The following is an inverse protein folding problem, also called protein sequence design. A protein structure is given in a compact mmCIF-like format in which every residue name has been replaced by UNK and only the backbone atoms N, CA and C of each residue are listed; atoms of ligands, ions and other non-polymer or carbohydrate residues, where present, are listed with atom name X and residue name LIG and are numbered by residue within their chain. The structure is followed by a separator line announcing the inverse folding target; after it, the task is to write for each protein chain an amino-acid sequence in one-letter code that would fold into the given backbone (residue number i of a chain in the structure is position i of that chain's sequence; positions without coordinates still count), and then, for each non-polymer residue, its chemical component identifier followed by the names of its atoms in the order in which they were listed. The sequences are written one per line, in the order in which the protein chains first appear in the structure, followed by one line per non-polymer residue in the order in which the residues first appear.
data_IF_725048349620
#
_entry.id   IF_725048349620
#
_cell.length_a   1.000
_cell.length_b   1.000
_cell.length_c   1.000
_cell.angle_alpha   90.00
_cell.angle_beta   90.00
_cell.angle_gamma   90.00
#
_symmetry.space_group_name_H-M   'P 1'
#
loop_
_entity.id
_entity.type
_entity.pdbx_description
1 polymer ?
#
# COMPACT_ATOMS: atom_id res chain seq x y z
N UNK A 1 20.31 -4.59 20.21
CA UNK A 1 21.10 -5.54 21.10
C UNK A 1 22.21 -4.52 20.70
N UNK A 2 22.39 -3.66 20.88
CA UNK A 2 23.27 -2.50 20.67
C UNK A 2 24.99 -3.27 20.02
N UNK A 3 25.34 -4.22 19.51
CA UNK A 3 26.40 -4.95 18.89
C UNK A 3 26.93 -3.65 17.36
N UNK A 4 28.49 -3.66 17.55
CA UNK A 4 28.97 -3.04 16.89
C UNK A 4 29.75 -4.21 16.35
N UNK A 5 29.17 -3.56 14.65
CA UNK A 5 30.26 -4.61 13.31
C UNK A 5 30.80 -3.28 12.26
N UNK A 6 32.21 -3.31 12.75
CA UNK A 6 33.27 -2.92 11.36
C UNK A 6 32.68 -3.15 10.31
N UNK A 7 32.81 -2.27 9.37
CA UNK A 7 32.62 -2.45 7.83
C UNK A 7 33.58 -1.84 7.17
N UNK A 8 33.83 -2.35 5.82
CA UNK A 8 34.84 -1.81 4.73
C UNK A 8 34.05 -1.02 3.81
N UNK A 9 32.72 -1.15 3.37
CA UNK A 9 31.74 -1.15 2.91
C UNK A 9 29.97 -1.32 3.43
N UNK A 10 29.17 -0.52 3.52
CA UNK A 10 27.67 -0.86 3.36
C UNK A 10 26.97 -0.59 2.81
N UNK A 11 25.75 -1.68 2.20
CA UNK A 11 24.65 -1.55 1.58
C UNK A 11 23.51 -1.61 1.93
N UNK A 12 22.85 -0.48 1.88
CA UNK A 12 21.63 -0.40 3.07
C UNK A 12 20.49 -0.97 2.10
N UNK A 13 19.32 -2.21 2.45
CA UNK A 13 19.09 -2.24 1.66
C UNK A 13 17.44 -2.80 2.03
N UNK A 14 17.09 -1.86 3.08
CA UNK A 14 16.37 -1.67 4.02
C UNK A 14 14.47 -2.13 3.73
N UNK A 15 14.56 -1.86 2.47
CA UNK A 15 13.27 -1.73 0.92
C UNK A 15 12.30 -0.79 2.10
N UNK A 16 10.99 -0.63 1.93
CA UNK A 16 9.78 -0.11 2.70
C UNK A 16 9.00 -1.00 3.56
N UNK A 17 7.52 0.03 4.31
CA UNK A 17 6.62 -0.56 4.38
C UNK A 17 5.68 0.26 3.70
N UNK A 18 4.32 -0.56 4.19
CA UNK A 18 3.31 -0.10 3.68
C UNK A 18 2.58 1.15 4.31
N UNK A 19 2.29 2.08 3.64
CA UNK A 19 1.40 3.43 4.02
C UNK A 19 -0.06 3.06 4.39
N UNK A 20 -0.21 3.25 5.59
CA UNK A 20 -1.52 2.61 5.88
C UNK A 20 -1.91 4.88 6.50
N UNK A 21 -3.04 5.33 5.52
CA UNK A 21 -3.30 6.45 5.86
C UNK A 21 -3.81 6.58 6.74
N UNK A 22 -3.71 7.72 8.05
CA UNK A 22 -4.28 8.35 9.21
C UNK A 22 -5.59 8.46 8.91
N UNK A 23 -6.64 7.39 8.48
CA UNK A 23 -7.97 7.70 8.28
C UNK A 23 -8.12 7.16 10.24
N UNK A 24 -9.30 7.58 10.69
CA UNK A 24 -9.88 7.31 11.75
C UNK A 24 -9.83 6.01 11.66
N UNK A 25 -9.81 4.85 12.82
CA UNK A 25 -9.57 3.55 12.62
C UNK A 25 -9.18 2.90 11.56
N UNK A 26 -8.01 3.40 11.19
CA UNK A 26 -6.88 2.50 10.70
C UNK A 26 -6.02 1.79 11.35
N UNK A 27 -6.45 1.37 12.57
CA UNK A 27 -5.60 0.72 13.79
C UNK A 27 -6.33 -0.44 14.30
N UNK A 28 -7.86 -0.92 13.52
CA UNK A 28 -8.16 -1.77 13.97
C UNK A 28 -7.31 -3.36 13.52
N UNK A 29 -8.19 -3.92 14.12
CA UNK A 29 -7.84 -5.47 13.95
C UNK A 29 -7.59 -5.57 12.51
N UNK A 30 -8.97 -5.84 12.15
CA UNK A 30 -9.74 -6.20 10.11
C UNK A 30 -8.92 -4.89 9.48
N UNK A 31 -8.40 -4.36 9.96
CA UNK A 31 -7.34 -3.29 8.97
C UNK A 31 -6.16 -4.01 8.47
N UNK A 32 -6.13 -4.27 7.40
CA UNK A 32 -4.78 -5.08 7.04
C UNK A 32 -4.39 -4.39 5.68
N UNK A 33 -2.41 -4.33 5.59
CA UNK A 33 -2.13 -3.92 4.72
C UNK A 33 -1.28 -4.89 4.19
N UNK A 34 -0.63 -5.35 2.52
CA UNK A 34 -0.59 -6.72 2.40
C UNK A 34 1.10 -6.56 1.95
N UNK A 35 1.91 -6.73 2.84
CA UNK A 35 3.80 -6.72 2.40
C UNK A 35 4.23 -8.19 2.47
N UNK A 36 3.93 -9.05 3.87
CA UNK A 36 4.43 -9.57 4.36
C UNK A 36 3.24 -11.39 4.18
N UNK A 37 4.23 -12.83 4.10
CA UNK A 37 3.47 -13.76 4.55
C UNK A 37 2.24 -13.67 5.75
N UNK A 38 2.75 -13.12 6.84
CA UNK A 38 2.12 -13.08 8.12
C UNK A 38 0.57 -12.28 7.69
N UNK A 39 0.78 -11.23 6.92
CA UNK A 39 -0.58 -10.28 6.50
C UNK A 39 -1.56 -11.25 5.70
N UNK A 40 -1.31 -12.14 5.06
CA UNK A 40 -2.12 -12.50 4.06
C UNK A 40 -2.49 -13.95 5.24
N UNK A 41 -1.60 -14.53 6.14
CA UNK A 41 -2.17 -15.41 7.07
C UNK A 41 -3.45 -14.80 8.09
N UNK A 42 -3.18 -13.60 8.35
CA UNK A 42 -4.09 -12.49 8.96
C UNK A 42 -5.52 -12.58 8.28
N UNK A 43 -5.08 -12.36 7.41
CA UNK A 43 -6.34 -12.46 6.56
C UNK A 43 -7.27 -13.63 6.07
N UNK A 44 -6.50 -14.73 6.55
CA UNK A 44 -6.87 -16.47 6.05
C UNK A 44 -7.80 -16.36 7.26
N UNK A 45 -7.46 -16.55 8.30
CA UNK A 45 -7.57 -16.45 9.69
C UNK A 45 -9.09 -15.87 9.79
N UNK A 46 -9.18 -14.70 9.20
CA UNK A 46 -10.24 -14.00 9.37
C UNK A 46 -11.54 -13.94 8.35
N UNK A 47 -11.06 -14.78 7.18
CA UNK A 47 -12.02 -14.81 6.32
C UNK A 47 -13.20 -15.92 6.95
N UNK A 48 -13.47 -16.50 7.81
CA UNK A 48 -14.70 -17.39 7.61
C UNK A 48 -15.54 -16.58 7.94
N UNK A 49 -15.14 -15.33 8.92
CA UNK A 49 -16.43 -14.62 9.45
C UNK A 49 -16.67 -13.39 8.91
N UNK A 50 -15.55 -13.13 7.53
CA UNK A 50 -15.79 -12.03 6.57
C UNK A 50 -16.61 -12.33 5.71
N UNK A 51 -17.61 -11.01 5.26
CA UNK A 51 -18.21 -11.50 3.75
C UNK A 51 -17.99 -10.40 3.24
N UNK A 52 -18.04 -9.01 3.16
CA UNK A 52 -17.53 -7.42 2.68
C UNK A 52 -16.46 -7.17 3.27
N UNK A 53 -15.81 -6.77 2.10
CA UNK A 53 -14.45 -6.13 2.06
C UNK A 53 -14.03 -5.01 1.29
N UNK A 54 -13.46 -4.06 1.95
CA UNK A 54 -13.09 -2.99 1.21
C UNK A 54 -11.77 -2.91 0.67
N UNK A 55 -11.85 -2.58 -0.15
CA UNK A 55 -9.80 -2.42 -0.49
C UNK A 55 -10.11 -0.84 -0.77
N UNK A 56 -8.88 -0.19 -0.25
CA UNK A 56 -8.14 1.14 -0.16
C UNK A 56 -7.11 1.66 -1.28
N UNK A 57 -7.64 1.91 -1.82
CA UNK A 57 -6.19 1.48 -3.54
C UNK A 57 -6.97 1.42 -4.52
N UNK A 58 -6.76 1.80 -5.72
CA UNK A 58 -6.89 1.40 -6.96
C UNK A 58 -5.84 0.89 -7.87
N UNK A 59 -4.81 0.69 -7.25
CA UNK A 59 -3.89 0.33 -7.73
C UNK A 59 -3.30 -1.18 -8.26
N UNK A 60 -2.39 -1.86 -9.03
CA UNK A 60 -1.87 -3.18 -9.44
C UNK A 60 -2.27 -4.02 -7.67
N UNK A 61 -1.51 -3.98 -7.01
CA UNK A 61 -1.76 -4.98 -5.50
C UNK A 61 -3.13 -4.73 -4.75
N UNK A 62 -3.64 -3.64 -4.68
CA UNK A 62 -5.47 -3.51 -4.23
C UNK A 62 -6.05 -4.33 -5.40
N UNK A 63 -6.35 -4.51 -6.47
CA UNK A 63 -6.85 -4.89 -7.77
C UNK A 63 -6.53 -6.22 -7.61
N UNK A 64 -5.71 -6.78 -7.10
CA UNK A 64 -5.14 -7.99 -7.30
C UNK A 64 -5.76 -8.53 -5.96
N UNK A 65 -5.67 -7.79 -4.65
CA UNK A 65 -6.26 -8.09 -3.80
C UNK A 65 -7.66 -8.33 -3.36
N UNK A 66 -8.40 -7.56 -4.55
CA UNK A 66 -9.43 -7.46 -4.54
C UNK A 66 -10.24 -8.54 -5.30
N UNK A 67 -9.31 -8.96 -6.30
CA UNK A 67 -9.66 -9.99 -7.11
C UNK A 67 -9.79 -11.38 -6.14
N UNK A 68 -8.35 -11.64 -5.29
CA UNK A 68 -8.65 -12.75 -4.82
C UNK A 68 -9.13 -13.22 -3.88
N UNK A 69 -9.91 -11.61 -3.07
CA UNK A 69 -11.34 -12.05 -2.34
C UNK A 69 -12.61 -11.97 -2.89
N UNK A 70 -12.87 -11.50 -4.12
CA UNK A 70 -13.63 -12.08 -5.06
C UNK A 70 -13.50 -13.22 -5.41
N UNK A 71 -12.38 -13.85 -5.41
CA UNK A 71 -12.30 -15.34 -5.51
C UNK A 71 -12.82 -15.98 -4.03
N UNK A 72 -12.60 -15.74 -3.32
CA UNK A 72 -12.75 -16.19 -1.66
C UNK A 72 -14.65 -16.05 -1.61
N UNK A 73 -15.47 -15.35 -2.15
CA UNK A 73 -16.54 -15.27 -2.50
C UNK A 73 -16.93 -14.43 -1.64
N UNK A 74 -16.34 -13.21 -1.32
CA UNK A 74 -17.01 -11.86 -0.98
C UNK A 74 -17.34 -10.74 -1.45
N UNK A 75 -17.95 -10.20 -1.01
CA UNK A 75 -18.49 -9.10 -1.49
C UNK A 75 -17.30 -8.04 -1.44
N UNK A 76 -17.28 -7.45 -2.51
CA UNK A 76 -15.62 -6.65 -2.79
C UNK A 76 -16.28 -5.34 -3.31
N UNK A 77 -16.10 -4.27 -2.90
CA UNK A 77 -15.81 -3.05 -2.93
C UNK A 77 -14.60 -2.39 -2.72
N UNK A 78 -13.99 -1.78 -4.34
CA UNK A 78 -12.45 -0.99 -4.40
C UNK A 78 -12.88 0.57 -4.32
N UNK A 79 -12.30 1.12 -3.34
CA UNK A 79 -12.26 2.32 -3.14
C UNK A 79 -10.72 3.53 -3.45
N UNK A 80 -11.03 4.69 -4.47
CA UNK A 80 -9.62 5.03 -4.96
C UNK A 80 -9.98 6.40 -4.83
N UNK A 81 -9.09 6.81 -4.51
CA UNK A 81 -8.73 8.60 -4.36
C UNK A 81 -8.92 9.38 -5.65
N UNK A 82 -8.29 8.66 -6.39
CA UNK A 82 -7.88 9.39 -7.88
C UNK A 82 -9.18 8.99 -8.47
N UNK A 83 -9.48 9.92 -9.79
CA UNK A 83 -10.21 9.81 -10.77
C UNK A 83 -10.33 8.32 -11.50
N UNK A 84 -8.94 7.97 -11.49
CA UNK A 84 -9.04 6.34 -12.28
C UNK A 84 -8.44 5.74 -11.73
N UNK A 85 -8.74 4.38 -12.08
CA UNK A 85 -8.06 3.02 -11.37
C UNK A 85 -6.27 3.21 -12.33
N UNK A 86 -5.53 2.68 -11.24
CA UNK A 86 -4.39 2.57 -11.95
C UNK A 86 -3.58 3.70 -12.66
N UNK A 87 -4.24 5.16 -12.10
CA UNK A 87 -3.92 6.30 -13.31
C UNK A 87 -2.73 6.66 -13.22
N UNK A 88 -1.25 6.29 -12.60
CA UNK A 88 -0.62 6.58 -12.72
C UNK A 88 0.00 5.39 -13.78
N UNK A 89 -0.44 4.70 -14.90
CA UNK A 89 0.10 3.59 -15.72
C UNK A 89 -0.79 3.41 -16.68
N UNK A 90 -2.04 3.88 -16.76
CA UNK A 90 -3.20 3.80 -17.25
C UNK A 90 -3.98 5.34 -18.17
N UNK A 91 -3.97 5.32 -19.09
CA UNK A 91 -4.70 6.08 -19.82
C UNK A 91 -6.33 6.31 -19.61
N UNK A 92 -7.19 7.36 -19.44
CA UNK A 92 -8.84 7.64 -19.52
C UNK A 92 -9.50 6.63 -19.59
N UNK A 93 -8.74 6.02 -21.35
CA UNK A 93 -9.80 4.81 -22.06
C UNK A 93 -9.61 3.43 -21.18
N UNK A 94 -8.12 3.20 -21.09
CA UNK A 94 -7.65 1.78 -20.31
C UNK A 94 -8.56 1.61 -19.09
N UNK A 95 -8.47 2.84 -18.19
CA UNK A 95 -8.75 3.05 -16.92
C UNK A 95 -10.23 2.89 -16.76
N UNK A 96 -11.03 3.26 -17.51
CA UNK A 96 -12.51 2.92 -17.68
C UNK A 96 -12.89 1.51 -18.16
N UNK A 97 -11.87 1.07 -19.62
CA UNK A 97 -12.29 -0.46 -19.46
C UNK A 97 -11.60 -1.19 -18.04
N UNK A 98 -10.81 -1.37 -17.51
CA UNK A 98 -10.50 -2.33 -16.09
C UNK A 98 -11.07 -1.89 -14.88
N UNK A 99 -11.96 -0.72 -15.31
CA UNK A 99 -13.23 -0.34 -14.00
C UNK A 99 -14.32 -1.18 -14.59
N UNK A 100 -14.80 -1.18 -15.89
CA UNK A 100 -15.55 -1.54 -15.94
C UNK A 100 -15.91 -3.27 -16.55
N UNK A 101 -14.51 -4.04 -16.59
CA UNK A 101 -14.41 -5.15 -16.41
C UNK A 101 -14.09 -5.60 -14.86
N UNK A 102 -13.85 -4.86 -14.47
CA UNK A 102 -13.89 -5.43 -12.53
C UNK A 102 -15.36 -5.21 -12.22
N UNK A 103 -16.12 -4.55 -12.39
CA UNK A 103 -17.63 -4.53 -12.56
C UNK A 103 -18.58 -5.52 -12.73
N UNK A 104 -17.83 -6.03 -14.21
CA UNK A 104 -18.52 -7.32 -15.01
C UNK A 104 -18.17 -8.40 -13.99
N UNK A 105 -16.81 -8.65 -13.19
CA UNK A 105 -16.87 -9.37 -12.60
C UNK A 105 -17.08 -9.39 -11.42
N UNK A 106 -18.01 -8.56 -10.67
CA UNK A 106 -18.84 -8.27 -9.36
C UNK A 106 -18.15 -7.72 -8.39
N UNK A 107 -16.83 -6.94 -8.59
CA UNK A 107 -16.42 -6.25 -7.59
C UNK A 107 -16.88 -4.21 -7.98
N UNK A 108 -17.20 -4.35 -6.45
CA UNK A 108 -17.73 -2.59 -6.89
C UNK A 108 -16.80 -1.76 -6.66
N UNK A 109 -16.77 -0.70 -7.46
CA UNK A 109 -15.38 0.40 -8.04
C UNK A 109 -16.20 1.50 -7.82
N UNK A 110 -15.67 2.41 -6.55
CA UNK A 110 -15.69 3.88 -6.69
C UNK A 110 -14.10 4.78 -6.91
N UNK A 111 -14.14 5.45 -7.77
CA UNK A 111 -13.20 6.43 -8.13
C UNK A 111 -13.17 7.82 -7.44
N UNK A 112 -12.46 8.68 -7.37
CA UNK A 112 -12.19 10.12 -6.62
C UNK A 112 -13.42 9.98 -5.54
N UNK A 113 -13.39 8.94 -4.49
CA UNK A 113 -13.79 9.21 -3.20
C UNK A 113 -12.83 9.24 -2.30
N UNK A 114 -13.23 10.37 -1.40
CA UNK A 114 -12.85 10.50 -0.12
C UNK A 114 -12.90 9.78 0.99
N UNK A 115 -11.88 9.12 1.97
CA UNK A 115 -12.62 7.88 2.79
C UNK A 115 -12.46 9.27 4.32
N UNK A 116 -13.41 9.14 5.43
CA UNK A 116 -13.29 10.04 6.39
C UNK A 116 -12.86 8.99 7.35
N UNK A 117 -13.56 7.88 7.71
CA UNK A 117 -13.65 6.92 8.89
C UNK A 117 -13.79 5.72 8.68
N UNK A 118 -12.91 4.64 9.61
CA UNK A 118 -13.05 3.05 9.47
C UNK A 118 -14.05 2.91 10.62
N UNK A 119 -15.37 2.74 10.37
CA UNK A 119 -16.47 2.34 11.69
C UNK A 119 -16.58 1.26 12.12
N UNK A 120 -16.63 1.34 13.67
CA UNK A 120 -16.85 0.31 14.27
C UNK A 120 -16.52 0.54 15.64
N UNK A 121 -16.12 -0.02 16.86
CA UNK A 121 -15.65 0.13 18.13
C UNK A 121 -14.65 -0.99 18.32
N UNK A 122 -14.90 -2.26 18.64
CA UNK A 122 -13.87 -3.39 18.54
C UNK A 122 -13.52 -3.64 17.11
N UNK A 123 -15.22 -4.17 16.22
CA UNK A 123 -14.39 -4.72 14.86
C UNK A 123 -15.05 -3.56 13.73
N UNK A 124 -14.36 -3.63 12.43
CA UNK A 124 -15.01 -2.99 11.58
C UNK A 124 -16.10 -3.24 11.26
N UNK A 125 -17.32 -2.42 10.66
CA UNK A 125 -17.82 -2.24 10.28
C UNK A 125 -18.84 -1.62 8.87
N UNK A 126 -18.31 -0.73 8.65
CA UNK A 126 -17.88 -0.18 7.10
C UNK A 126 -16.64 1.11 7.16
N UNK A 127 -16.90 1.64 5.80
CA UNK A 127 -16.01 2.82 5.83
C UNK A 127 -16.57 3.91 5.12
N UNK A 128 -16.93 4.81 6.11
CA UNK A 128 -17.49 6.22 5.85
C UNK A 128 -16.97 6.98 4.51
N UNK A 129 -17.86 7.54 3.74
CA UNK A 129 -17.03 8.51 2.37
C UNK A 129 -17.29 10.02 3.11
N UNK A 130 -16.13 10.49 2.05
CA UNK A 130 -16.51 12.02 2.50
C UNK A 130 -17.86 12.56 1.80
N UNK A 131 -18.74 11.84 0.75
CA UNK A 131 -20.32 11.79 0.53
C UNK A 131 -21.44 11.80 1.88
N UNK A 132 -20.84 11.15 2.65
CA UNK A 132 -21.94 10.73 4.17
C UNK A 132 -22.26 9.11 3.48
N UNK A 133 -21.91 8.62 2.54
CA UNK A 133 -22.60 7.44 2.16
C UNK A 133 -21.28 6.31 3.01
N UNK A 134 -21.93 4.93 3.54
CA UNK A 134 -21.14 4.43 4.73
C UNK A 134 -21.30 3.03 3.30
N UNK A 135 -20.05 2.57 3.20
CA UNK A 135 -19.94 1.12 2.58
C UNK A 135 -19.86 0.57 3.61
N UNK A 136 -20.64 -0.80 3.79
CA UNK A 136 -20.46 -1.54 4.76
C UNK A 136 -19.12 -2.86 4.62
N UNK A 137 -18.34 -2.93 5.57
CA UNK A 137 -17.00 -4.08 5.43
C UNK A 137 -16.94 -4.38 6.73
N UNK A 138 -16.36 -5.61 6.87
CA UNK A 138 -15.74 -6.64 7.59
C UNK A 138 -14.60 -6.50 8.10
N UNK A 139 -13.92 -6.33 6.80
CA UNK A 139 -12.47 -6.50 6.50
C UNK A 139 -11.86 -5.39 5.82
N UNK A 140 -11.11 -4.65 6.11
CA UNK A 140 -10.45 -3.65 5.35
C UNK A 140 -8.86 -4.23 5.04
N UNK A 141 -8.74 -4.09 3.70
CA UNK A 141 -7.35 -4.01 2.99
C UNK A 141 -6.71 -2.78 2.37
N UNK A 142 -5.83 -2.46 2.87
CA UNK A 142 -5.12 -1.15 2.15
C UNK A 142 -4.08 -1.14 2.00
N UNK A 143 -4.32 -0.39 0.56
CA UNK A 143 -3.23 -0.60 -0.71
C UNK A 143 -2.54 0.90 -0.81
N UNK A 144 -2.47 1.85 -0.10
CA UNK A 144 -2.38 3.15 -0.28
C UNK A 144 -0.49 3.48 -0.79
N UNK A 145 -0.11 2.76 -0.94
CA UNK A 145 1.16 2.74 -1.46
C UNK A 145 2.33 1.90 -0.78
N UNK A 146 3.57 2.24 -0.38
CA UNK A 146 4.66 1.90 0.34
C UNK A 146 5.70 3.21 0.29
N UNK A 147 6.57 3.09 1.78
CA UNK A 147 7.62 4.19 1.88
C UNK A 147 8.74 3.95 2.52
N UNK A 148 9.55 3.93 2.17
CA UNK A 148 11.08 3.69 2.64
C UNK A 148 11.63 3.48 3.93
N UNK A 149 12.25 2.85 4.07
CA UNK A 149 12.56 2.47 5.63
C UNK A 149 14.01 3.74 5.52
N UNK A 150 13.79 4.82 5.78
CA UNK A 150 14.91 5.73 5.78
C UNK A 150 15.67 5.85 6.92
N UNK A 151 14.46 6.20 8.06
CA UNK A 151 15.06 6.45 9.41
C UNK A 151 16.50 6.10 9.94
N UNK A 152 16.64 4.78 9.91
CA UNK A 152 18.60 4.89 10.45
C UNK A 152 19.44 5.61 9.52
N UNK A 153 19.20 5.46 8.09
CA UNK A 153 19.67 6.60 7.38
C UNK A 153 19.90 7.79 7.56
N UNK A 154 18.49 8.07 7.59
CA UNK A 154 18.99 9.47 8.29
C UNK A 154 19.19 9.89 9.22
N UNK A 155 19.48 9.08 10.78
CA UNK A 155 19.74 9.49 11.49
C UNK A 155 21.28 9.42 11.12
N UNK A 156 21.57 8.58 10.82
CA UNK A 156 23.59 8.38 10.24
C UNK A 156 23.90 9.39 9.76
N UNK A 157 23.19 10.93 8.84
CA UNK A 157 23.26 11.90 8.69
C UNK A 157 23.60 11.22 6.73
N UNK A 158 22.68 10.23 6.28
CA UNK A 158 22.79 9.80 5.09
C UNK A 158 21.85 10.86 4.25
N UNK A 159 21.50 11.27 3.28
CA UNK A 159 20.79 12.26 2.57
C UNK A 159 19.63 11.46 1.96
N UNK A 160 18.31 11.88 2.40
CA UNK A 160 16.98 10.83 2.20
C UNK A 160 16.29 12.56 1.80
N UNK A 161 15.14 11.96 0.88
CA UNK A 161 13.57 12.67 -0.01
C UNK A 161 12.80 11.72 0.85
N UNK A 162 11.88 11.45 -0.29
CA UNK A 162 11.32 10.16 -0.96
C UNK A 162 11.80 8.45 0.31
N UNK A 163 13.33 8.51 -0.57
CA UNK A 163 14.00 7.38 -0.13
C UNK A 163 15.75 7.94 0.00
N UNK A 164 16.49 6.73 0.12
CA UNK A 164 18.04 7.47 0.03
C UNK A 164 18.22 8.06 -0.81
N UNK A 165 18.53 9.53 -1.02
CA UNK A 165 19.56 9.93 -2.28
C UNK A 165 20.69 8.94 -3.13
N UNK A 166 21.02 8.15 -4.02
CA UNK A 166 21.86 7.71 -4.70
C UNK A 166 22.66 8.40 -5.97
N UNK A 167 23.42 7.89 -6.45
CA UNK A 167 23.89 8.82 -7.79
C UNK A 167 23.76 7.06 -8.60
N UNK A 168 24.23 7.74 -10.26
CA UNK A 168 24.26 6.74 -11.20
C UNK A 168 25.02 5.23 -10.48
N UNK A 169 26.11 5.00 -9.13
CA UNK A 169 26.52 4.21 -8.66
C UNK A 169 25.83 3.50 -7.59
N UNK A 170 24.88 3.89 -7.41
CA UNK A 170 24.29 3.51 -6.04
C UNK A 170 24.67 4.24 -4.73
N UNK A 171 26.02 5.01 -4.71
CA UNK A 171 26.44 5.80 -3.70
C UNK A 171 25.55 6.12 -3.36
N UNK A 172 25.99 6.51 -2.25
CA UNK A 172 24.91 7.88 -1.29
C UNK A 172 25.80 8.82 -0.96
N UNK A 173 25.00 10.04 -0.52
CA UNK A 173 26.46 11.14 -0.03
C UNK A 173 27.53 10.67 1.04
N UNK A 174 28.05 9.72 1.83
CA UNK A 174 28.55 9.41 2.65
C UNK A 174 29.30 7.91 1.41
N UNK A 175 31.00 8.75 1.81
CA UNK A 175 31.72 7.05 1.28
C UNK A 175 31.54 5.78 1.57
N UNK A 176 31.63 5.03 1.02
CA UNK A 176 31.36 3.65 0.88
C UNK A 176 30.03 3.42 1.41
N UNK A 177 29.26 3.93 1.59
CA UNK A 177 28.06 3.26 1.45
C UNK A 177 26.66 3.95 0.40
N UNK A 178 26.08 2.19 0.20
CA UNK A 178 25.45 2.04 -1.21
C UNK A 178 23.70 1.94 -0.31
N UNK A 179 22.79 2.70 -1.40
CA UNK A 179 21.75 2.04 -1.33
C UNK A 179 20.92 1.11 -2.28
N UNK A 180 20.24 0.29 -2.18
CA UNK A 180 19.59 -0.45 -3.13
C UNK A 180 17.85 -0.85 -2.77
N UNK A 181 17.23 -1.33 -3.92
CA UNK A 181 15.90 -1.53 -3.98
C UNK A 181 14.98 -0.43 -3.19
N UNK A 182 14.34 -0.93 -2.86
CA UNK A 182 12.66 0.03 -2.59
C UNK A 182 13.08 1.21 -1.45
N UNK A 183 14.48 1.26 -1.00
CA UNK A 183 15.00 2.27 -0.11
C UNK A 183 15.79 3.39 -0.71
N UNK A 184 16.20 2.84 -2.36
CA UNK A 184 16.81 4.03 -2.78
C UNK A 184 15.81 4.80 -4.02
N UNK A 185 16.70 6.29 -4.22
CA UNK A 185 16.16 6.95 -5.37
C UNK A 185 17.03 7.72 -5.77
N UNK A 186 17.15 7.21 -7.42
CA UNK A 186 18.13 8.26 -7.87
C UNK A 186 17.01 8.96 -9.22
N UNK A 187 17.86 10.42 -9.23
CA UNK A 187 17.31 11.80 -9.89
C UNK A 187 15.51 11.98 -9.62
N UNK A 188 15.13 11.82 -8.60
CA UNK A 188 14.09 11.84 -7.88
C UNK A 188 12.85 10.90 -8.14
N UNK A 189 13.13 9.66 -8.79
CA UNK A 189 12.73 8.32 -9.33
C UNK A 189 12.69 7.36 -7.91
N UNK A 190 11.94 6.80 -7.04
CA UNK A 190 12.02 5.75 -6.31
C UNK A 190 12.12 4.62 -7.00
N UNK A 191 12.21 3.67 -7.25
CA UNK A 191 12.49 2.41 -7.82
C UNK A 191 11.45 1.51 -6.66
N UNK A 192 10.83 1.29 -5.67
CA UNK A 192 10.20 0.78 -5.27
C UNK A 192 9.33 -0.86 -5.77
N UNK A 193 8.74 -0.23 -6.88
CA UNK A 193 8.00 -1.21 -7.51
C UNK A 193 8.89 -1.43 -8.63
N UNK A 194 9.63 -2.77 -9.18
CA UNK A 194 9.67 -3.36 -9.89
C UNK A 194 9.27 -2.71 -11.23
N UNK A 195 10.38 -2.76 -12.33
CA UNK A 195 9.67 -1.29 -13.58
C UNK A 195 8.57 -2.18 -13.95
N UNK A 196 7.52 -1.00 -13.90
CA UNK A 196 6.32 -1.65 -14.44
C UNK A 196 5.78 -1.10 -15.94
#
# INVERSE_FOLDING_TARGET
DGMKLAYTRLIYALGSECFIPPIPGSDKEQVVAIRRLEDTRKIEALLPEVKNVVVIGGGVLGLEAAWEMKRAKCNVTVLELAALLMGRQLDEGAAEMLKTSSQNQGIAVHTGVQITEILGEEQVTGVNLGSGEVIPADLVIVSAGVRANVEPAKSAGIETDRALVVNERMETNVQDIYACGDCAQYQGVNYAIWPQ
#
